data_IF_633513327383
#
_entry.id   IF_633513327383
#
_cell.length_a   1.000
_cell.length_b   1.000
_cell.length_c   1.000
_cell.angle_alpha   90.00
_cell.angle_beta   90.00
_cell.angle_gamma   90.00
#
_symmetry.space_group_name_H-M   'P 1'
#
loop_
_entity.id
_entity.type
_entity.pdbx_description
1 polymer ?
#
# COMPACT_ATOMS: atom_id res chain seq x y z
N UNK A 1 -20.96 -34.60 66.39
CA UNK A 1 -19.87 -33.85 66.20
C UNK A 1 -19.25 -34.72 64.94
N UNK A 2 -18.04 -34.26 64.51
CA UNK A 2 -17.14 -34.83 62.81
C UNK A 2 -18.39 -33.92 61.82
N UNK A 3 -17.94 -33.05 61.13
CA UNK A 3 -16.76 -32.28 60.28
C UNK A 3 -16.94 -32.59 58.86
N UNK A 4 -17.22 -32.09 58.03
CA UNK A 4 -16.82 -32.03 56.46
C UNK A 4 -15.50 -31.76 56.39
N UNK A 5 -16.01 -32.68 55.13
CA UNK A 5 -14.60 -32.22 54.18
C UNK A 5 -14.89 -31.63 52.68
N UNK A 6 -14.79 -31.09 52.29
CA UNK A 6 -14.52 -31.02 50.86
C UNK A 6 -13.73 -32.23 50.15
N UNK A 7 -13.73 -32.33 49.04
CA UNK A 7 -13.03 -32.96 47.96
C UNK A 7 -13.34 -31.39 46.39
N UNK A 8 -11.92 -31.12 46.30
CA UNK A 8 -12.03 -30.41 44.96
C UNK A 8 -11.04 -31.36 43.98
N UNK A 9 -10.81 -30.47 42.65
CA UNK A 9 -10.12 -31.07 41.51
C UNK A 9 -10.96 -32.11 40.90
N UNK A 10 -11.19 -32.41 39.59
CA UNK A 10 -10.68 -31.17 38.20
C UNK A 10 -11.22 -30.61 37.11
N UNK A 11 -11.01 -29.94 36.62
CA UNK A 11 -11.74 -29.31 35.31
C UNK A 11 -11.24 -29.64 34.21
N UNK A 12 -11.96 -30.66 33.04
CA UNK A 12 -10.96 -30.72 31.77
C UNK A 12 -11.43 -29.53 30.86
N UNK A 13 -10.21 -28.95 30.59
CA UNK A 13 -10.30 -27.97 29.96
C UNK A 13 -9.90 -28.60 28.43
N UNK A 14 -10.89 -28.29 27.49
CA UNK A 14 -10.82 -28.63 26.32
C UNK A 14 -9.95 -27.87 24.89
N UNK A 15 -8.92 -28.37 24.23
CA UNK A 15 -7.67 -27.55 23.79
C UNK A 15 -8.20 -26.20 22.88
N UNK A 16 -7.50 -25.52 22.73
CA UNK A 16 -7.76 -24.63 21.50
C UNK A 16 -6.83 -24.91 20.24
N UNK A 17 -7.66 -24.43 19.26
CA UNK A 17 -7.09 -24.82 17.78
C UNK A 17 -6.27 -23.98 17.72
N UNK A 18 -5.30 -23.84 17.56
CA UNK A 18 -4.43 -22.91 16.92
C UNK A 18 -4.50 -22.65 15.56
N UNK A 19 -5.13 -21.18 15.45
CA UNK A 19 -5.05 -20.64 14.15
C UNK A 19 -4.31 -19.42 14.41
N UNK A 20 -2.89 -19.90 14.22
CA UNK A 20 -2.23 -18.92 13.49
C UNK A 20 -2.15 -18.44 12.09
N UNK A 21 -2.40 -17.24 12.32
CA UNK A 21 -2.59 -16.41 10.64
C UNK A 21 -1.88 -16.81 9.56
N UNK A 22 -2.10 -17.17 8.55
CA UNK A 22 -1.66 -17.72 7.06
C UNK A 22 -0.50 -16.45 6.93
N UNK A 23 1.04 -16.40 7.38
CA UNK A 23 2.31 -16.04 6.45
C UNK A 23 2.18 -15.10 5.36
N UNK A 24 1.61 -13.97 5.72
CA UNK A 24 1.56 -12.92 4.43
C UNK A 24 2.92 -13.53 3.45
N UNK A 25 2.90 -13.71 2.35
CA UNK A 25 3.74 -14.31 1.18
C UNK A 25 4.43 -12.79 0.46
N UNK A 26 5.01 -12.20 1.24
CA UNK A 26 5.73 -10.95 0.59
C UNK A 26 5.92 -10.88 -1.03
N UNK A 27 5.61 -10.22 -1.62
CA UNK A 27 6.08 -9.99 -2.94
C UNK A 27 7.17 -10.20 -3.39
N UNK A 28 7.30 -10.66 -4.64
CA UNK A 28 8.44 -10.56 -5.70
C UNK A 28 9.42 -9.10 -5.56
N UNK A 29 8.60 -8.55 -5.55
CA UNK A 29 9.42 -7.19 -5.94
C UNK A 29 9.63 -6.36 -4.79
N UNK A 30 9.91 -7.01 -3.65
CA UNK A 30 10.09 -6.86 -2.10
C UNK A 30 11.13 -7.72 -1.73
N UNK A 31 11.31 -8.70 -2.87
CA UNK A 31 12.46 -9.80 -2.54
C UNK A 31 13.39 -9.43 -3.49
N UNK A 32 15.18 -9.18 -3.19
CA UNK A 32 15.84 -8.59 -3.74
C UNK A 32 15.74 -8.05 -4.56
N UNK A 33 16.82 -6.55 -4.44
CA UNK A 33 17.02 -5.57 -5.36
C UNK A 33 18.23 -6.03 -6.64
N UNK A 34 18.32 -6.78 -6.53
CA UNK A 34 19.45 -7.79 -7.47
C UNK A 34 18.59 -9.01 -8.26
N UNK A 35 17.24 -8.53 -8.59
CA UNK A 35 16.02 -9.48 -9.01
C UNK A 35 15.81 -8.77 -10.33
N UNK A 36 16.13 -8.71 -11.76
CA UNK A 36 15.44 -7.90 -12.99
C UNK A 36 13.79 -7.78 -12.48
N UNK A 37 13.42 -7.04 -12.38
CA UNK A 37 11.46 -6.38 -12.23
C UNK A 37 11.21 -6.82 -13.83
N UNK A 38 10.83 -8.21 -14.53
CA UNK A 38 10.17 -8.26 -15.26
C UNK A 38 8.93 -7.61 -15.40
N UNK A 39 8.17 -6.89 -16.53
CA UNK A 39 6.84 -6.82 -17.16
C UNK A 39 6.96 -5.72 -18.24
N UNK A 40 5.43 -5.90 -18.44
CA UNK A 40 5.08 -4.98 -19.44
C UNK A 40 4.23 -3.70 -19.87
N UNK A 41 5.00 -3.12 -20.72
CA UNK A 41 4.58 -1.57 -21.14
C UNK A 41 3.53 -1.87 -21.68
N UNK A 42 2.35 -1.24 -21.63
CA UNK A 42 0.95 -0.70 -22.44
C UNK A 42 0.51 0.65 -22.46
N UNK A 43 0.33 0.94 -23.95
CA UNK A 43 0.37 2.26 -24.20
C UNK A 43 -1.28 2.41 -24.58
N UNK A 44 -1.86 3.06 -23.90
CA UNK A 44 -3.31 3.21 -24.57
C UNK A 44 -3.83 4.79 -25.27
N UNK A 45 -4.12 4.42 -26.09
CA UNK A 45 -4.53 5.87 -27.05
C UNK A 45 -3.77 6.76 -27.04
N UNK A 46 -2.19 6.60 -26.87
CA UNK A 46 -0.93 7.38 -26.93
C UNK A 46 -1.05 8.40 -25.72
N UNK A 47 -1.77 8.08 -25.15
CA UNK A 47 -1.94 9.18 -23.89
C UNK A 47 -1.76 8.53 -22.48
N UNK A 48 -1.90 7.57 -22.15
CA UNK A 48 -1.89 6.65 -20.64
C UNK A 48 -0.66 5.80 -20.76
N UNK A 49 0.25 5.49 -20.36
CA UNK A 49 1.26 4.27 -20.33
C UNK A 49 0.78 3.41 -18.87
N UNK A 50 0.77 2.23 -18.86
CA UNK A 50 0.73 1.36 -17.80
C UNK A 50 1.31 0.22 -17.97
N UNK A 51 2.80 -0.12 -16.43
CA UNK A 51 3.48 -1.01 -16.37
C UNK A 51 3.02 -1.78 -15.58
N UNK A 52 2.78 -3.35 -15.84
CA UNK A 52 2.98 -4.20 -15.24
C UNK A 52 3.71 -5.00 -14.96
N UNK A 53 4.17 -5.12 -14.07
CA UNK A 53 5.09 -6.18 -13.32
C UNK A 53 4.49 -7.52 -12.98
N UNK A 54 5.27 -8.73 -13.77
CA UNK A 54 5.09 -10.32 -13.87
C UNK A 54 4.82 -10.74 -12.83
N UNK A 55 3.92 -11.56 -12.70
CA UNK A 55 3.69 -12.30 -11.03
C UNK A 55 3.01 -11.41 -9.99
N UNK A 56 2.46 -10.07 -10.56
CA UNK A 56 1.35 -9.26 -9.86
C UNK A 56 -0.04 -10.16 -9.60
N UNK A 57 -0.45 -10.15 -8.23
CA UNK A 57 -1.26 -11.16 -8.24
C UNK A 57 -2.22 -9.72 -8.26
N UNK A 58 -3.46 -9.91 -9.21
CA UNK A 58 -4.68 -8.70 -9.31
C UNK A 58 -4.80 -8.40 -8.00
N UNK A 59 -5.15 -7.02 -7.82
CA UNK A 59 -5.97 -6.22 -6.63
C UNK A 59 -6.06 -5.07 -6.12
N UNK A 60 -7.22 -4.27 -5.54
CA UNK A 60 -7.79 -3.19 -5.23
C UNK A 60 -7.99 -2.59 -3.67
N UNK A 61 -7.78 -2.88 -2.79
CA UNK A 61 -7.53 -2.63 -1.47
C UNK A 61 -6.48 -1.58 -1.92
N UNK A 62 -7.01 -0.83 -2.62
CA UNK A 62 -6.05 0.64 -3.41
C UNK A 62 -5.08 1.27 -2.47
N UNK A 63 -3.75 1.14 -2.43
CA UNK A 63 -2.78 2.37 -1.35
C UNK A 63 -2.37 2.86 -2.89
N UNK A 64 -3.05 3.92 -3.59
CA UNK A 64 -2.67 4.88 -4.39
C UNK A 64 -1.41 5.70 -4.23
N UNK A 65 -0.56 5.67 -4.53
CA UNK A 65 0.36 6.93 -4.68
C UNK A 65 1.00 7.80 -5.80
N UNK A 66 1.09 9.17 -5.59
CA UNK A 66 1.80 9.73 -6.41
C UNK A 66 3.14 9.24 -6.45
N UNK A 67 3.97 9.75 -7.19
CA UNK A 67 5.40 9.89 -7.38
C UNK A 67 6.34 10.98 -7.15
N UNK A 68 6.12 12.23 -7.70
CA UNK A 68 6.90 13.39 -7.53
C UNK A 68 6.25 14.21 -6.57
N UNK A 69 7.20 14.05 -5.40
CA UNK A 69 6.96 14.70 -4.20
C UNK A 69 6.20 13.82 -3.48
N UNK A 70 5.78 13.08 -3.59
CA UNK A 70 4.96 11.59 -2.71
C UNK A 70 5.95 10.52 -2.30
N UNK A 71 6.54 9.36 -3.44
CA UNK A 71 7.19 8.55 -3.26
C UNK A 71 8.70 8.68 -3.34
N UNK A 72 8.87 9.31 -4.25
CA UNK A 72 10.78 10.34 -4.64
C UNK A 72 10.52 11.59 -4.43
N UNK A 73 11.40 12.51 -4.02
CA UNK A 73 12.04 14.14 -4.40
C UNK A 73 13.57 13.73 -4.82
N UNK A 74 13.57 15.31 -5.39
CA UNK A 74 15.26 15.25 -5.93
C UNK A 74 16.36 15.10 -4.98
N UNK A 75 17.36 14.67 -5.25
CA UNK A 75 18.13 14.24 -4.23
C UNK A 75 19.03 15.74 -3.77
N UNK A 76 19.05 16.69 -4.98
CA UNK A 76 19.49 17.85 -4.31
C UNK A 76 19.04 18.66 -3.94
N UNK A 77 17.33 18.67 -3.50
CA UNK A 77 16.85 19.40 -2.76
C UNK A 77 15.90 20.47 -3.44
N UNK A 78 16.34 20.77 -4.74
CA UNK A 78 15.64 21.27 -5.65
C UNK A 78 14.35 21.07 -6.44
N UNK A 79 13.63 22.27 -6.90
CA UNK A 79 12.14 21.51 -7.46
C UNK A 79 12.41 21.00 -8.72
N UNK A 80 12.65 20.96 -9.73
CA UNK A 80 12.92 20.55 -10.71
C UNK A 80 14.25 19.21 -10.78
N UNK A 81 14.45 18.37 -11.18
CA UNK A 81 15.57 17.43 -10.81
C UNK A 81 16.98 17.81 -12.14
N UNK A 82 17.92 17.40 -11.59
CA UNK A 82 19.26 18.18 -12.57
C UNK A 82 19.79 17.09 -13.49
N UNK A 83 19.01 15.82 -13.26
CA UNK A 83 19.08 14.73 -13.94
C UNK A 83 18.32 13.31 -13.79
N UNK A 84 18.35 12.53 -14.95
CA UNK A 84 18.04 11.21 -14.34
C UNK A 84 17.89 10.15 -12.93
N UNK A 85 19.40 10.74 -12.72
CA UNK A 85 19.95 10.33 -11.34
C UNK A 85 19.46 11.45 -10.02
N UNK A 86 18.61 12.47 -10.27
CA UNK A 86 18.69 13.60 -9.22
C UNK A 86 16.96 12.86 -7.93
N UNK A 87 17.47 11.52 -7.69
CA UNK A 87 16.09 11.67 -7.05
C UNK A 87 16.42 10.61 -5.89
N UNK A 88 15.77 10.95 -4.86
CA UNK A 88 15.91 9.76 -3.81
C UNK A 88 14.47 9.13 -3.24
N UNK A 89 13.65 8.26 -2.45
CA UNK A 89 12.79 8.12 -1.67
C UNK A 89 12.62 9.57 -0.45
N UNK A 90 11.59 10.00 -0.33
CA UNK A 90 10.93 10.71 -0.20
C UNK A 90 11.18 10.57 1.78
N UNK A 91 11.36 9.46 2.33
CA UNK A 91 11.32 9.41 3.57
C UNK A 91 12.81 8.01 3.85
N UNK A 92 13.29 8.06 5.21
CA UNK A 92 14.18 6.69 4.96
C UNK A 92 12.92 5.52 5.74
N UNK A 93 11.36 5.81 5.51
CA UNK A 93 10.35 5.40 6.16
C UNK A 93 9.56 4.89 4.89
N UNK A 94 9.68 5.20 3.78
CA UNK A 94 8.93 5.17 2.67
C UNK A 94 8.73 3.56 2.23
N UNK A 95 9.89 2.94 2.35
CA UNK A 95 10.25 1.83 1.67
C UNK A 95 9.73 0.48 2.81
N UNK A 96 9.73 0.61 4.33
CA UNK A 96 9.08 0.11 5.18
C UNK A 96 7.21 0.40 5.23
N UNK A 97 7.18 1.90 5.01
CA UNK A 97 5.66 2.07 4.25
C UNK A 97 4.90 1.29 3.61
N UNK A 98 5.78 0.78 2.27
CA UNK A 98 5.22 0.52 0.92
C UNK A 98 5.65 -1.25 1.53
N UNK A 99 5.79 -1.54 2.17
CA UNK A 99 5.97 -3.01 2.43
C UNK A 99 4.91 -3.52 3.04
N UNK A 100 4.97 -2.46 4.42
CA UNK A 100 3.70 -3.12 5.22
C UNK A 100 2.32 -2.81 4.56
N UNK A 101 1.97 -1.70 3.85
CA UNK A 101 0.74 -2.02 2.95
C UNK A 101 0.66 -3.18 2.19
N UNK A 102 1.78 -3.55 1.41
CA UNK A 102 1.97 -4.97 0.87
C UNK A 102 1.31 -5.97 1.76
N UNK A 103 2.33 -6.13 2.91
CA UNK A 103 2.13 -7.32 4.01
C UNK A 103 0.43 -7.34 4.40
N UNK A 104 0.09 -6.09 4.92
CA UNK A 104 -1.26 -5.52 5.37
C UNK A 104 -2.36 -6.60 4.69
N UNK A 105 -2.10 -6.58 3.71
CA UNK A 105 -3.61 -7.12 2.86
C UNK A 105 -4.06 -6.19 2.41
N UNK A 106 -3.43 -4.81 1.90
CA UNK A 106 -4.14 -3.86 0.88
C UNK A 106 -4.01 -4.92 -0.41
N UNK A 107 -5.18 -4.75 -1.21
CA UNK A 107 -5.22 -4.64 -2.47
C UNK A 107 -6.47 -6.07 -2.53
N UNK A 108 -7.77 -6.22 -3.45
CA UNK A 108 -8.49 -7.05 -4.12
C UNK A 108 -9.47 -6.64 -5.41
N UNK A 109 -8.74 -7.27 -6.55
CA UNK A 109 -9.04 -5.61 -8.03
C UNK A 109 -9.87 -4.83 -8.68
N UNK A 110 -9.35 -4.11 -9.07
CA UNK A 110 -9.98 -2.81 -9.43
C UNK A 110 -10.79 -2.55 -10.96
N UNK A 111 -11.83 -2.26 -11.18
CA UNK A 111 -12.79 -3.06 -12.29
C UNK A 111 -13.08 -2.37 -13.50
N UNK A 112 -13.53 -3.52 -14.51
CA UNK A 112 -13.81 -3.02 -15.65
C UNK A 112 -12.81 -3.32 -17.03
N UNK A 113 -11.78 -3.11 -17.12
CA UNK A 113 -10.85 -3.39 -18.24
C UNK A 113 -9.38 -3.57 -17.70
N UNK A 114 -8.61 -3.18 -16.93
CA UNK A 114 -7.34 -3.58 -16.94
C UNK A 114 -7.05 -4.43 -15.83
N UNK A 115 -8.31 -4.64 -14.82
CA UNK A 115 -7.61 -5.60 -13.84
C UNK A 115 -8.84 -6.60 -13.15
N UNK A 116 -9.33 -7.10 -14.89
CA UNK A 116 -9.52 -8.41 -14.47
C UNK A 116 -11.30 -8.75 -14.08
N UNK A 117 -11.98 -7.80 -13.56
CA UNK A 117 -13.38 -8.17 -13.06
C UNK A 117 -13.41 -8.20 -11.82
N UNK A 118 -12.37 -7.52 -11.08
CA UNK A 118 -13.57 -7.37 -9.26
C UNK A 118 -13.30 -6.11 -8.68
N UNK A 119 -14.32 -5.80 -8.15
CA UNK A 119 -14.52 -4.75 -7.33
C UNK A 119 -13.71 -3.64 -6.20
N UNK A 120 -13.47 -2.29 -6.61
CA UNK A 120 -12.74 -1.91 -5.52
C UNK A 120 -13.63 -1.52 -4.16
N UNK A 121 -12.57 -1.75 -3.16
CA UNK A 121 -13.36 -1.36 -1.91
C UNK A 121 -12.99 0.02 -1.42
N UNK A 122 -13.78 0.91 -1.97
CA UNK A 122 -12.98 2.23 -2.31
C UNK A 122 -12.73 2.87 -0.52
N UNK A 123 -13.62 2.56 0.02
CA UNK A 123 -13.78 2.65 2.05
C UNK A 123 -12.76 2.41 2.59
N UNK A 124 -11.90 1.11 1.91
CA UNK A 124 -10.70 0.07 2.77
C UNK A 124 -9.42 0.56 1.85
N UNK A 125 -9.51 1.44 0.79
CA UNK A 125 -8.59 2.13 0.05
C UNK A 125 -8.26 3.83 0.04
N UNK A 126 -6.91 3.61 -0.02
CA UNK A 126 -6.78 5.02 -0.16
C UNK A 126 -5.71 5.85 -1.34
N UNK A 127 -5.38 7.13 -0.79
CA UNK A 127 -4.76 7.93 -1.97
C UNK A 127 -3.59 8.50 -1.52
N UNK A 128 -1.96 8.50 -1.59
CA UNK A 128 -1.39 9.18 -0.93
C UNK A 128 -0.63 10.12 -2.00
N UNK A 129 -0.73 11.70 -1.83
CA UNK A 129 0.02 12.65 -2.98
C UNK A 129 0.05 14.05 -2.32
N UNK A 130 1.09 14.65 -2.86
CA UNK A 130 1.91 15.71 -2.48
C UNK A 130 0.81 17.42 -2.96
N UNK A 131 -0.08 17.80 -1.57
CA UNK A 131 -0.72 18.63 -1.89
C UNK A 131 0.09 20.32 -1.56
N UNK A 132 1.52 20.27 -2.88
CA UNK A 132 2.45 21.36 -1.91
C UNK A 132 2.02 23.00 -2.13
N UNK A 133 1.08 22.90 -2.59
CA UNK A 133 0.40 24.59 -2.74
C UNK A 133 -0.95 24.40 -2.47
N UNK A 134 -1.27 25.89 -2.73
CA UNK A 134 -2.55 26.52 -2.72
C UNK A 134 -3.06 26.80 -4.62
N UNK A 135 -2.44 26.19 -5.20
CA UNK A 135 -2.38 26.18 -6.81
C UNK A 135 -3.42 25.21 -7.58
N UNK A 136 -4.16 25.48 -8.63
CA UNK A 136 -4.72 24.26 -8.79
C UNK A 136 -4.52 23.26 -9.86
N UNK A 137 -3.01 23.28 -9.70
CA UNK A 137 -2.17 22.06 -9.89
C UNK A 137 -2.12 20.79 -8.37
N UNK A 138 -1.80 21.36 -7.64
CA UNK A 138 -1.63 20.95 -6.22
C UNK A 138 -2.81 20.24 -5.72
N UNK A 139 -3.81 20.58 -5.72
CA UNK A 139 -5.07 19.91 -5.28
C UNK A 139 -5.58 18.74 -6.29
N UNK A 140 -4.60 18.53 -7.34
CA UNK A 140 -5.41 17.02 -8.35
C UNK A 140 -5.15 15.85 -7.81
N UNK A 141 -4.36 15.53 -6.84
CA UNK A 141 -4.63 13.66 -5.89
C UNK A 141 -5.50 14.34 -4.85
N UNK A 142 -5.60 14.72 -4.24
CA UNK A 142 -6.89 15.62 -3.41
C UNK A 142 -8.19 14.98 -4.54
N UNK A 143 -8.77 15.85 -4.69
CA UNK A 143 -9.70 16.05 -6.28
C UNK A 143 -9.60 14.96 -6.75
N UNK A 144 -8.70 14.16 -7.19
CA UNK A 144 -8.73 12.16 -7.86
C UNK A 144 -8.88 11.70 -6.98
N UNK A 145 -8.70 11.67 -5.29
CA UNK A 145 -9.00 10.69 -4.26
C UNK A 145 -10.64 10.87 -3.86
N UNK A 146 -10.74 12.12 -3.85
CA UNK A 146 -12.53 12.82 -3.63
C UNK A 146 -13.29 11.97 -4.54
N UNK A 147 -12.90 12.31 -6.13
CA UNK A 147 -13.45 11.69 -7.41
C UNK A 147 -13.76 10.30 -7.43
N UNK A 148 -12.89 9.54 -7.03
CA UNK A 148 -12.60 7.87 -6.71
C UNK A 148 -13.53 8.01 -5.36
N UNK A 149 -13.81 8.25 -4.09
CA UNK A 149 -14.53 7.94 -3.12
C UNK A 149 -13.24 7.07 -2.07
N UNK A 150 -11.90 7.56 -2.24
CA UNK A 150 -10.85 7.29 -1.75
C UNK A 150 -10.66 8.20 -0.16
N UNK A 151 -10.32 7.70 0.58
CA UNK A 151 -9.16 7.99 1.97
C UNK A 151 -8.29 9.22 1.06
N UNK A 152 -7.69 10.10 1.55
CA UNK A 152 -6.30 10.93 0.98
C UNK A 152 -5.53 11.46 1.95
N UNK A 153 -4.55 11.08 1.97
CA UNK A 153 -3.38 11.78 2.90
C UNK A 153 -1.81 12.45 2.39
N UNK A 154 -1.24 13.28 2.95
CA UNK A 154 -0.26 13.74 2.47
C UNK A 154 0.63 12.84 2.89
N UNK A 155 2.01 12.64 2.17
CA UNK A 155 2.99 12.18 2.29
C UNK A 155 3.45 12.21 3.61
N UNK A 156 3.20 13.55 4.49
CA UNK A 156 3.74 13.81 6.41
C UNK A 156 2.93 13.12 6.64
N UNK A 157 1.87 12.93 6.43
CA UNK A 157 0.48 12.28 7.62
C UNK A 157 1.23 11.05 7.16
N UNK A 158 1.44 9.65 5.96
CA UNK A 158 0.94 8.65 5.81
C UNK A 158 2.82 8.27 5.97
N UNK A 159 3.83 9.19 5.88
CA UNK A 159 4.80 8.43 6.30
C UNK A 159 5.34 8.65 7.71
N UNK A 160 5.04 9.77 8.35
CA UNK A 160 5.51 10.28 9.66
C UNK A 160 4.55 9.97 11.06
N UNK A 161 3.29 9.65 10.29
CA UNK A 161 1.95 9.58 11.08
C UNK A 161 1.57 10.68 11.52
N UNK A 162 1.94 12.03 11.31
CA UNK A 162 1.61 13.86 11.71
C UNK A 162 0.60 14.32 11.14
#
# INVERSE_FOLDING_TARGET
MSKRKHEDTEQQKTEDKDSSPPSAKIAPIFLNAAQKIHGTWHVLTGQLMIYTTQGILHRSKIAGFDLDGTLIKTKSGRVFPLNNDDWQFWSRGTIGKLRRCHEDGMWDKLEESENGSIRIERSESFFVGDNRSKSDHSCADREFAINLGLKFYTPEQFFFNK
#
